data_IF_948849593841
#
_entry.id   IF_948849593841
#
_cell.length_a   1.000
_cell.length_b   1.000
_cell.length_c   1.000
_cell.angle_alpha   90.00
_cell.angle_beta   90.00
_cell.angle_gamma   90.00
#
_symmetry.space_group_name_H-M   'P 1'
#
loop_
_entity.id
_entity.type
_entity.pdbx_description
1 polymer ?
#
# COMPACT_ATOMS: atom_id res chain seq x y z
N UNK A 1 -10.09 2.47 -22.88
CA UNK A 1 -10.42 1.11 -22.47
C UNK A 1 -10.99 0.73 -21.00
N UNK A 2 -10.62 1.60 -20.01
CA UNK A 2 -11.69 1.39 -18.66
C UNK A 2 -13.01 2.64 -18.54
N UNK A 3 -12.64 3.69 -19.11
CA UNK A 3 -14.03 4.53 -19.43
C UNK A 3 -14.86 3.76 -20.75
N UNK A 4 -14.59 3.22 -21.19
CA UNK A 4 -15.60 2.41 -22.18
C UNK A 4 -16.14 1.47 -21.69
N UNK A 5 -15.50 0.72 -20.83
CA UNK A 5 -16.35 -0.72 -19.88
C UNK A 5 -16.80 -0.58 -18.62
N UNK A 6 -16.66 0.70 -18.11
CA UNK A 6 -16.84 1.20 -16.59
C UNK A 6 -17.48 3.08 -16.90
N UNK A 7 -18.76 3.26 -17.88
CA UNK A 7 -18.87 4.47 -17.66
C UNK A 7 -19.40 5.38 -16.74
N UNK A 8 -19.76 4.68 -15.66
CA UNK A 8 -20.59 4.59 -14.57
C UNK A 8 -20.02 5.03 -13.64
N UNK A 9 -18.63 4.38 -13.74
CA UNK A 9 -17.86 4.29 -12.22
C UNK A 9 -16.74 5.63 -12.23
N UNK A 10 -17.38 6.70 -11.22
CA UNK A 10 -16.11 7.64 -10.54
C UNK A 10 -15.15 7.46 -10.18
N UNK A 11 -13.85 7.07 -10.76
CA UNK A 11 -12.39 6.43 -9.86
C UNK A 11 -12.31 7.71 -8.68
N UNK A 12 -12.17 6.94 -7.81
CA UNK A 12 -11.90 8.04 -6.41
C UNK A 12 -10.70 8.37 -6.48
N UNK A 13 -10.63 9.54 -6.11
CA UNK A 13 -9.29 9.97 -6.36
C UNK A 13 -7.85 9.69 -5.40
N UNK A 14 -7.30 9.85 -6.89
CA UNK A 14 -5.67 8.91 -6.61
C UNK A 14 -5.35 10.01 -5.65
N UNK A 15 -4.46 8.90 -4.55
CA UNK A 15 -3.94 9.78 -3.23
C UNK A 15 -2.38 8.78 -2.90
N UNK A 16 -1.79 9.34 -2.87
CA UNK A 16 -0.24 8.82 -2.43
C UNK A 16 -0.64 8.26 -0.93
N UNK A 17 0.05 7.47 -0.88
CA UNK A 17 0.51 7.29 0.59
C UNK A 17 1.81 7.87 1.08
N UNK A 18 1.56 8.94 1.98
CA UNK A 18 2.70 9.84 2.32
C UNK A 18 3.10 8.56 3.12
N UNK A 19 4.33 8.21 3.78
CA UNK A 19 4.95 7.46 4.82
C UNK A 19 6.25 8.49 5.76
N UNK A 20 5.28 9.17 6.64
CA UNK A 20 6.38 9.77 7.46
C UNK A 20 6.45 9.00 8.79
N UNK A 21 6.33 7.75 9.08
CA UNK A 21 6.89 6.78 10.09
C UNK A 21 8.54 6.42 10.19
N UNK A 22 8.98 5.99 11.46
CA UNK A 22 10.50 4.94 11.01
C UNK A 22 10.04 3.73 11.12
N UNK A 23 10.70 2.66 10.01
CA UNK A 23 11.08 1.74 10.53
C UNK A 23 11.05 1.09 11.43
N UNK A 24 10.65 0.22 12.32
CA UNK A 24 10.94 -1.00 13.27
C UNK A 24 10.71 -0.23 14.83
N UNK A 25 9.54 0.86 14.39
CA UNK A 25 9.21 1.80 15.72
C UNK A 25 7.50 1.99 15.45
N UNK A 26 7.14 2.75 14.07
CA UNK A 26 5.87 2.52 13.40
C UNK A 26 5.25 1.99 12.78
N UNK A 27 4.10 1.93 12.77
CA UNK A 27 3.13 0.67 12.21
C UNK A 27 3.40 0.97 9.92
N UNK A 28 4.10 1.98 9.99
CA UNK A 28 4.92 2.30 7.99
C UNK A 28 5.99 3.25 8.70
N UNK A 29 6.89 2.40 7.96
CA UNK A 29 8.33 3.21 7.61
C UNK A 29 8.77 3.10 6.39
N UNK A 30 9.54 3.78 6.05
CA UNK A 30 10.86 3.29 5.23
C UNK A 30 12.30 3.33 5.24
N UNK A 31 12.45 1.94 4.49
CA UNK A 31 13.69 1.47 4.71
C UNK A 31 14.72 2.24 3.39
N UNK A 32 15.95 1.65 3.92
CA UNK A 32 17.05 1.86 2.22
C UNK A 32 16.91 1.22 1.17
N UNK A 33 16.50 1.96 0.06
CA UNK A 33 16.09 1.28 -1.40
C UNK A 33 14.44 2.13 -1.27
N UNK A 34 13.51 2.55 -0.03
CA UNK A 34 12.71 3.13 -0.40
C UNK A 34 11.72 1.82 -0.19
N UNK A 35 11.66 0.96 0.28
CA UNK A 35 10.93 -0.17 0.49
C UNK A 35 10.01 0.51 1.94
N UNK A 36 8.90 -0.10 1.83
CA UNK A 36 8.08 0.12 2.62
C UNK A 36 8.14 -0.85 3.50
N UNK A 37 8.20 -0.88 4.88
CA UNK A 37 8.24 -0.86 6.29
C UNK A 37 6.94 -1.36 6.55
N UNK A 38 6.07 -2.19 7.09
CA UNK A 38 4.85 -2.32 7.99
C UNK A 38 4.81 -3.30 8.66
N UNK A 39 3.89 -3.16 10.32
CA UNK A 39 4.12 -4.36 10.94
C UNK A 39 2.84 -5.41 10.15
N UNK A 40 3.04 -6.31 10.84
CA UNK A 40 2.12 -7.98 10.99
C UNK A 40 0.64 -7.04 10.25
N UNK A 41 0.17 -6.50 11.42
CA UNK A 41 -1.16 -6.00 11.24
C UNK A 41 -1.61 -5.59 10.08
N UNK A 42 -0.91 -4.34 9.68
CA UNK A 42 -0.61 -3.31 8.66
C UNK A 42 -0.95 -4.14 7.27
N UNK A 43 0.03 -5.22 7.02
CA UNK A 43 0.14 -6.23 6.20
C UNK A 43 -1.36 -7.30 6.06
N UNK A 44 -1.65 -7.37 7.14
CA UNK A 44 -3.30 -8.29 7.12
C UNK A 44 -4.30 -7.44 6.51
N UNK A 45 -4.39 -6.32 6.66
CA UNK A 45 -5.29 -5.17 6.04
C UNK A 45 -4.99 -4.95 4.75
N UNK A 46 -3.54 -4.47 4.42
CA UNK A 46 -3.65 -4.72 3.11
C UNK A 46 -3.42 -5.65 2.25
N UNK A 47 -3.28 -6.85 2.60
CA UNK A 47 -3.93 -8.50 1.98
C UNK A 47 -5.31 -8.07 1.34
N UNK A 48 -6.15 -7.81 2.33
CA UNK A 48 -7.62 -7.97 2.37
C UNK A 48 -7.78 -6.54 1.36
N UNK A 49 -7.44 -5.38 1.03
CA UNK A 49 -7.15 -4.37 0.15
C UNK A 49 -6.45 -4.66 -1.22
N UNK A 50 -6.05 -5.89 -1.55
CA UNK A 50 -5.96 -6.56 -2.65
C UNK A 50 -4.27 -6.04 -3.16
N UNK A 51 -3.38 -6.08 -1.68
CA UNK A 51 -1.80 -6.24 -2.28
C UNK A 51 -1.34 -7.46 -2.45
N UNK A 52 -2.36 -8.63 -2.54
CA UNK A 52 -2.15 -9.92 -3.21
C UNK A 52 -1.05 -10.16 -3.62
N UNK A 53 -0.40 -9.12 -4.90
CA UNK A 53 0.81 -9.46 -5.74
C UNK A 53 1.94 -8.48 -5.35
N UNK A 54 2.27 -7.74 -4.42
CA UNK A 54 3.15 -7.53 -4.17
C UNK A 54 4.17 -8.11 -3.54
N UNK A 55 5.88 -8.39 -3.86
CA UNK A 55 6.37 -8.74 -3.38
C UNK A 55 6.75 -8.67 -1.96
N UNK A 56 6.96 -9.27 -1.01
CA UNK A 56 7.50 -8.89 0.69
C UNK A 56 8.60 -9.82 1.34
N UNK A 57 9.20 -9.43 2.09
CA UNK A 57 10.43 -10.48 2.74
C UNK A 57 10.43 -9.63 4.11
N UNK A 58 10.53 -10.73 5.06
CA UNK A 58 10.64 -9.86 6.50
C UNK A 58 11.85 -9.12 6.79
N UNK A 59 11.16 -7.93 7.32
CA UNK A 59 12.29 -6.61 7.47
C UNK A 59 13.48 -7.33 8.82
#
# INVERSE_FOLDING_TARGET
MFEEMQPDVELPPFVWLKVDGEADHDDFGLAEGHRLVVTERVLDVLRLLGISRALFEPF
#
